data_IF_490648157974
#
_entry.id   IF_490648157974
#
_cell.length_a   1.000
_cell.length_b   1.000
_cell.length_c   1.000
_cell.angle_alpha   90.00
_cell.angle_beta   90.00
_cell.angle_gamma   90.00
#
_symmetry.space_group_name_H-M   'P 1'
#
loop_
_entity.id
_entity.type
_entity.pdbx_description
1 polymer ?
#
# COMPACT_ATOMS: atom_id res chain seq x y z
N UNK A 1 20.61 42.84 -0.07
CA UNK A 1 19.26 42.76 0.44
C UNK A 1 18.41 42.03 -0.15
N UNK A 2 18.64 40.13 0.03
CA UNK A 2 17.42 39.63 -0.70
C UNK A 2 17.69 38.10 0.09
N UNK A 3 16.35 37.54 0.57
CA UNK A 3 16.30 36.14 1.33
C UNK A 3 15.96 36.39 2.14
N UNK A 4 15.08 36.87 2.71
CA UNK A 4 14.49 36.33 4.19
C UNK A 4 12.86 36.47 3.40
N UNK A 5 12.07 35.38 3.05
CA UNK A 5 10.48 35.19 2.77
C UNK A 5 10.69 33.81 3.21
N UNK A 6 9.81 33.52 4.05
CA UNK A 6 8.51 32.60 4.29
C UNK A 6 9.11 31.23 4.54
N UNK A 7 9.51 30.49 5.79
CA UNK A 7 9.45 29.40 6.17
C UNK A 7 8.38 28.94 7.09
N UNK A 8 7.15 29.08 6.67
CA UNK A 8 5.85 28.77 7.55
C UNK A 8 5.20 27.38 6.69
N UNK A 9 5.82 26.80 6.51
CA UNK A 9 5.20 25.43 6.63
C UNK A 9 4.50 24.87 7.47
N UNK A 10 3.70 25.54 7.70
CA UNK A 10 2.87 24.73 8.96
C UNK A 10 2.82 22.93 8.86
N UNK A 11 3.47 22.55 9.68
CA UNK A 11 2.72 20.88 10.02
C UNK A 11 1.54 21.28 10.28
N UNK A 12 0.73 20.92 9.23
CA UNK A 12 -0.61 20.22 9.61
C UNK A 12 -0.18 18.63 8.63
N UNK A 13 0.05 18.09 10.05
CA UNK A 13 -1.10 16.30 9.73
C UNK A 13 -2.21 16.38 9.83
N UNK A 14 -3.31 17.22 9.45
CA UNK A 14 -4.53 17.11 9.19
C UNK A 14 -4.84 15.35 8.63
N UNK A 15 -4.05 14.75 10.03
CA UNK A 15 -5.27 13.11 9.08
C UNK A 15 -6.77 13.85 9.57
N UNK A 16 -7.22 14.13 7.98
CA UNK A 16 -8.51 14.61 8.30
C UNK A 16 -9.49 13.57 8.41
N UNK A 17 -9.84 12.91 9.61
CA UNK A 17 -10.92 11.70 9.92
C UNK A 17 -11.80 12.32 9.36
N UNK A 18 -12.31 12.58 8.09
CA UNK A 18 -14.01 12.84 7.82
C UNK A 18 -14.51 11.35 7.92
N UNK A 19 -15.63 11.39 8.86
CA UNK A 19 -16.54 10.80 8.93
C UNK A 19 -17.39 9.72 7.96
N UNK A 20 -16.34 9.18 7.08
CA UNK A 20 -16.82 8.44 6.37
C UNK A 20 -17.78 7.05 6.82
N UNK A 21 -18.94 7.01 7.41
CA UNK A 21 -19.75 6.34 8.10
C UNK A 21 -20.21 5.55 6.59
N UNK A 22 -19.80 5.31 6.08
CA UNK A 22 -19.98 3.67 4.69
C UNK A 22 -18.83 3.20 5.77
N UNK A 23 -19.26 1.53 6.39
CA UNK A 23 -17.51 0.73 6.30
C UNK A 23 -17.64 0.71 4.58
N UNK A 24 -16.81 0.10 4.63
CA UNK A 24 -15.98 -0.21 3.10
C UNK A 24 -16.49 -1.40 2.95
N UNK A 25 -17.90 -1.45 2.42
CA UNK A 25 -18.62 -2.19 1.69
C UNK A 25 -18.02 -2.24 0.41
N UNK A 26 -17.01 -3.44 0.80
CA UNK A 26 -16.45 -4.20 -0.62
C UNK A 26 -17.73 -5.32 -0.59
N UNK A 27 -18.52 -4.20 -1.28
CA UNK A 27 -19.82 -4.98 -2.20
C UNK A 27 -18.89 -5.75 -3.41
N UNK A 28 -18.82 -6.75 -3.30
CA UNK A 28 -18.95 -7.51 -4.46
C UNK A 28 -19.78 -6.81 -5.29
N UNK A 29 -19.06 -6.14 -6.64
CA UNK A 29 -19.57 -5.77 -7.68
C UNK A 29 -19.33 -6.77 -8.75
N UNK A 30 -20.19 -7.82 -8.62
CA UNK A 30 -19.87 -9.22 -9.70
C UNK A 30 -20.70 -7.99 -10.63
N UNK A 31 -20.46 -7.34 -11.56
CA UNK A 31 -21.47 -7.80 -13.02
C UNK A 31 -21.82 -8.66 -13.53
N UNK A 32 -23.24 -8.92 -13.19
CA UNK A 32 -23.95 -9.82 -14.33
C UNK A 32 -24.05 -9.99 -15.10
N UNK A 33 -22.82 -10.29 -15.70
CA UNK A 33 -22.89 -10.34 -17.63
C UNK A 33 -24.25 -11.53 -17.72
N UNK A 34 -25.29 -10.82 -18.26
CA UNK A 34 -26.12 -12.08 -18.63
C UNK A 34 -25.86 -12.52 -20.19
N UNK A 35 -25.64 -14.05 -19.98
CA UNK A 35 -25.09 -14.70 -20.31
C UNK A 35 -26.29 -14.98 -21.32
N UNK A 36 -26.52 -14.46 -22.72
CA UNK A 36 -26.91 -15.16 -23.81
C UNK A 36 -26.50 -16.61 -23.86
N UNK A 37 -27.31 -17.35 -23.81
CA UNK A 37 -27.58 -19.19 -23.97
C UNK A 37 -27.13 -19.07 -25.57
N UNK A 38 -26.03 -19.23 -25.95
CA UNK A 38 -25.40 -20.18 -27.32
C UNK A 38 -25.52 -21.51 -27.05
N UNK A 39 -26.14 -22.24 -28.18
CA UNK A 39 -26.48 -23.69 -28.09
C UNK A 39 -25.09 -24.07 -28.27
N UNK A 40 -24.62 -25.32 -27.72
CA UNK A 40 -23.32 -25.98 -27.41
C UNK A 40 -23.21 -27.04 -28.54
N UNK A 41 -22.28 -26.98 -28.98
CA UNK A 41 -21.30 -27.86 -30.02
C UNK A 41 -20.42 -28.41 -29.03
N UNK A 42 -20.68 -29.93 -29.36
CA UNK A 42 -19.71 -30.85 -27.89
C UNK A 42 -18.32 -31.35 -28.49
N UNK A 43 -17.77 -30.18 -28.65
CA UNK A 43 -16.37 -30.74 -29.59
C UNK A 43 -15.84 -31.67 -28.23
N UNK A 44 -15.66 -33.06 -29.14
CA UNK A 44 -14.71 -34.01 -28.05
C UNK A 44 -13.01 -33.18 -27.67
N UNK A 45 -12.65 -32.95 -26.93
CA UNK A 45 -11.35 -32.16 -26.87
C UNK A 45 -10.66 -33.56 -25.77
N UNK A 46 -10.06 -34.12 -26.93
CA UNK A 46 -9.26 -35.10 -26.04
C UNK A 46 -8.04 -34.70 -24.97
N UNK A 47 -7.89 -35.46 -24.01
CA UNK A 47 -7.50 -34.73 -22.49
C UNK A 47 -5.75 -34.61 -22.82
N UNK A 48 -5.35 -33.21 -23.24
CA UNK A 48 -4.25 -32.80 -23.35
C UNK A 48 -3.61 -33.55 -21.95
N UNK A 49 -2.10 -34.60 -21.99
CA UNK A 49 -1.60 -34.67 -20.88
C UNK A 49 -1.09 -33.76 -20.11
N UNK A 50 -1.32 -33.96 -18.50
CA UNK A 50 -1.44 -32.98 -17.62
C UNK A 50 0.28 -32.72 -17.72
N UNK A 51 1.00 -31.31 -18.12
CA UNK A 51 1.56 -30.95 -18.36
C UNK A 51 2.93 -31.10 -17.01
N UNK A 52 3.50 -32.02 -16.67
CA UNK A 52 3.95 -32.61 -15.19
C UNK A 52 5.47 -31.00 -15.08
N UNK A 53 4.18 -30.93 -13.63
CA UNK A 53 4.61 -29.22 -13.42
C UNK A 53 6.25 -29.55 -12.52
N UNK A 54 7.17 -29.08 -13.06
CA UNK A 54 8.42 -28.97 -12.62
C UNK A 54 8.41 -28.40 -11.12
N UNK A 55 8.86 -28.87 -10.03
CA UNK A 55 9.22 -28.74 -9.08
C UNK A 55 10.07 -26.83 -8.92
N UNK A 56 8.82 -26.22 -8.46
CA UNK A 56 9.69 -24.81 -8.62
C UNK A 56 10.59 -24.48 -7.32
N UNK A 57 12.01 -23.92 -7.31
CA UNK A 57 12.96 -24.20 -6.38
C UNK A 57 12.18 -22.59 -5.52
N UNK A 58 12.80 -23.36 -4.11
CA UNK A 58 11.91 -22.46 -3.26
C UNK A 58 12.88 -21.18 -3.15
N UNK A 59 12.15 -20.08 -3.33
CA UNK A 59 12.84 -18.59 -3.25
C UNK A 59 12.68 -18.34 -1.71
N UNK A 60 14.26 -18.15 -0.81
CA UNK A 60 13.96 -17.84 0.30
C UNK A 60 13.39 -16.61 0.67
N UNK A 61 12.85 -16.17 1.79
CA UNK A 61 11.72 -14.91 1.81
C UNK A 61 13.03 -13.88 2.13
N UNK A 62 12.60 -12.78 1.24
CA UNK A 62 13.37 -11.28 1.58
C UNK A 62 13.41 -11.01 2.72
N UNK A 63 14.29 -10.50 3.41
CA UNK A 63 14.25 -9.58 4.65
C UNK A 63 14.05 -8.55 4.79
N UNK A 64 12.73 -8.20 4.69
CA UNK A 64 12.05 -6.83 4.76
C UNK A 64 12.47 -5.88 6.20
N UNK A 65 13.40 -4.88 6.18
CA UNK A 65 14.01 -3.84 7.44
C UNK A 65 12.23 -2.85 7.98
N UNK A 66 11.69 -2.70 6.94
CA UNK A 66 10.51 -1.77 7.13
C UNK A 66 9.19 -1.44 6.08
N UNK A 67 8.19 -1.03 6.58
CA UNK A 67 7.36 -0.82 5.47
C UNK A 67 6.49 -0.22 5.67
N UNK A 68 5.14 0.29 4.78
CA UNK A 68 4.14 1.58 5.46
C UNK A 68 3.26 1.28 4.29
N UNK A 69 1.73 1.20 4.44
CA UNK A 69 0.87 1.86 3.33
C UNK A 69 1.17 3.09 3.42
N UNK A 70 1.27 4.19 1.65
CA UNK A 70 1.32 5.49 2.03
C UNK A 70 0.45 5.47 0.68
N UNK A 71 -0.40 7.10 0.95
CA UNK A 71 -1.20 7.73 -0.33
C UNK A 71 -0.13 7.77 -1.52
N UNK A 72 -0.25 7.94 -2.24
CA UNK A 72 -0.11 8.08 -3.50
C UNK A 72 -0.74 9.87 -3.94
N UNK A 73 0.54 10.59 -3.82
CA UNK A 73 0.07 12.21 -4.30
C UNK A 73 0.17 12.14 -6.12
N UNK A 74 -0.45 13.26 -6.74
CA UNK A 74 -0.35 13.71 -7.72
C UNK A 74 -0.28 14.90 -8.09
N UNK A 75 0.65 15.51 -8.06
CA UNK A 75 0.98 17.73 -8.49
C UNK A 75 0.62 18.02 -9.86
N UNK A 76 0.02 19.32 -10.07
CA UNK A 76 -0.42 20.02 -10.70
C UNK A 76 -0.22 21.23 -10.25
N UNK A 77 -0.08 22.17 -11.29
CA UNK A 77 -0.06 23.64 -11.33
C UNK A 77 -1.57 24.08 -11.74
N UNK A 78 -2.67 23.29 -11.76
CA UNK A 78 -3.83 23.55 -12.08
C UNK A 78 -4.79 23.15 -10.72
N UNK A 79 -5.05 24.28 -10.28
CA UNK A 79 -6.07 24.20 -8.87
C UNK A 79 -7.42 24.80 -8.63
N UNK A 80 -8.11 24.16 -8.29
CA UNK A 80 -9.32 24.71 -8.16
C UNK A 80 -9.66 25.71 -6.72
N UNK A 81 -10.94 26.28 -6.96
CA UNK A 81 -10.80 27.48 -5.76
C UNK A 81 -10.66 26.73 -4.57
N UNK A 82 -11.02 25.48 -4.27
CA UNK A 82 -10.15 24.78 -2.65
C UNK A 82 -8.90 24.49 -2.63
N UNK A 83 -7.60 24.92 -3.89
CA UNK A 83 -6.51 24.28 -3.97
C UNK A 83 -6.40 22.84 -3.90
N UNK A 84 -7.33 22.01 -4.21
CA UNK A 84 -7.26 21.17 -4.95
C UNK A 84 -6.60 20.60 -6.29
N UNK A 85 -5.59 19.60 -6.41
CA UNK A 85 -5.16 19.75 -7.90
C UNK A 85 -5.78 18.96 -8.93
N UNK A 86 -5.48 19.88 -10.05
CA UNK A 86 -6.63 19.08 -10.91
C UNK A 86 -5.43 18.59 -12.15
N UNK A 87 -6.17 17.74 -12.76
CA UNK A 87 -5.38 17.04 -14.49
C UNK A 87 -5.08 18.36 -15.34
N UNK A 88 -4.35 18.26 -16.04
CA UNK A 88 -3.56 16.84 -16.06
C UNK A 88 -2.67 17.22 -15.26
N UNK A 89 -1.98 15.78 -14.45
CA UNK A 89 -1.35 15.71 -13.46
C UNK A 89 0.21 15.69 -13.97
N UNK A 90 1.74 16.44 -13.31
CA UNK A 90 2.42 16.20 -14.13
C UNK A 90 3.52 15.39 -13.39
N UNK A 91 3.46 15.17 -12.51
CA UNK A 91 4.14 13.74 -11.16
C UNK A 91 3.69 13.69 -10.49
N UNK A 92 4.10 12.31 -9.73
CA UNK A 92 3.37 11.73 -8.44
C UNK A 92 4.12 11.65 -7.47
N UNK A 93 4.00 11.62 -6.31
CA UNK A 93 4.94 11.44 -4.96
C UNK A 93 3.78 10.69 -3.76
N UNK A 94 5.23 9.66 -3.41
CA UNK A 94 5.17 8.65 -2.21
C UNK A 94 5.86 9.76 -1.37
N UNK A 95 5.58 9.69 -0.20
CA UNK A 95 6.00 10.13 1.08
C UNK A 95 6.41 8.56 1.82
N UNK A 96 7.35 8.81 2.82
CA UNK A 96 7.37 7.21 3.59
C UNK A 96 8.12 7.90 4.97
N UNK A 97 7.18 7.48 6.08
CA UNK A 97 7.68 7.69 7.33
C UNK A 97 7.96 6.63 8.08
N UNK A 98 9.74 6.66 8.27
CA UNK A 98 10.26 5.73 8.85
C UNK A 98 10.43 5.78 10.13
N UNK A 99 10.43 5.40 11.31
CA UNK A 99 11.42 5.31 12.61
C UNK A 99 12.72 4.88 12.57
N UNK A 100 13.14 3.69 11.81
CA UNK A 100 14.40 3.27 11.57
C UNK A 100 15.23 4.11 10.64
N UNK A 101 16.70 4.13 11.63
CA UNK A 101 17.91 4.92 10.75
C UNK A 101 18.59 3.92 10.06
N UNK A 102 17.93 3.18 9.10
CA UNK A 102 18.69 2.35 8.02
C UNK A 102 18.69 3.08 7.02
N UNK A 103 17.69 2.97 6.27
CA UNK A 103 17.65 3.95 4.70
C UNK A 103 18.33 5.10 4.75
N UNK A 104 18.79 4.89 3.56
CA UNK A 104 19.82 6.14 3.19
C UNK A 104 19.70 6.65 1.79
N UNK A 105 19.80 7.53 1.62
CA UNK A 105 19.92 8.06 0.16
C UNK A 105 20.57 7.62 -1.56
N UNK A 106 19.90 6.94 -2.51
CA UNK A 106 19.98 6.25 -3.12
C UNK A 106 19.96 5.01 -3.05
N UNK A 107 19.36 3.93 -1.84
CA UNK A 107 18.60 2.91 -1.63
C UNK A 107 17.57 2.93 -2.56
N UNK A 108 16.77 1.85 -2.47
CA UNK A 108 15.62 1.37 -3.07
C UNK A 108 14.97 1.00 -1.97
N UNK A 109 13.29 1.01 -2.50
CA UNK A 109 11.77 0.91 -2.19
C UNK A 109 11.39 0.17 -3.75
N UNK A 110 10.20 -0.65 -2.95
CA UNK A 110 9.45 -1.07 -4.49
C UNK A 110 7.96 -0.73 -3.34
N UNK A 111 7.28 -0.27 -4.33
CA UNK A 111 5.82 0.27 -3.99
C UNK A 111 4.80 -1.17 -4.21
N UNK A 112 4.27 -1.42 -4.17
CA UNK A 112 3.00 -2.19 -4.37
C UNK A 112 1.83 -1.36 -4.40
N UNK A 113 1.16 -2.02 -5.21
CA UNK A 113 -0.31 -1.14 -5.43
C UNK A 113 -1.73 -1.36 -4.69
N UNK A 114 -2.15 -0.97 -3.73
CA UNK A 114 -3.37 -1.83 -2.73
C UNK A 114 -4.37 -1.82 -3.27
N UNK A 115 -4.73 -1.11 -4.35
CA UNK A 115 -6.44 -1.18 -4.65
C UNK A 115 -6.68 -0.75 -5.75
N UNK A 116 -5.58 -0.98 -7.16
CA UNK A 116 -5.17 -1.14 -8.59
C UNK A 116 -4.53 -2.14 -9.22
N UNK A 117 -4.99 -3.00 -9.73
CA UNK A 117 -4.07 -3.54 -10.81
C UNK A 117 -3.07 -2.74 -11.60
N UNK A 118 -1.63 -2.60 -11.07
CA UNK A 118 -0.64 -1.81 -11.42
C UNK A 118 0.52 -2.62 -10.94
N UNK A 119 1.45 -2.78 -11.84
CA UNK A 119 3.05 -3.00 -11.91
C UNK A 119 3.94 -2.46 -10.33
N UNK A 120 4.65 -3.30 -10.05
CA UNK A 120 5.57 -2.58 -8.83
C UNK A 120 6.47 -1.57 -9.42
N UNK A 121 6.29 -0.44 -8.65
CA UNK A 121 7.57 0.56 -8.68
C UNK A 121 8.64 0.54 -8.02
N UNK A 122 9.82 0.41 -8.49
CA UNK A 122 10.80 0.68 -7.90
C UNK A 122 10.90 2.09 -7.70
N UNK A 123 11.29 2.94 -6.53
CA UNK A 123 12.13 4.32 -6.42
C UNK A 123 13.10 4.04 -5.79
N UNK A 124 14.01 4.91 -6.09
CA UNK A 124 14.94 5.89 -5.24
C UNK A 124 14.55 6.58 -4.32
N UNK A 125 15.29 6.49 -2.95
CA UNK A 125 15.29 7.33 -1.83
C UNK A 125 16.31 8.31 -2.61
N UNK A 126 16.03 9.72 -2.89
CA UNK A 126 16.02 10.75 -3.03
C UNK A 126 16.86 11.85 -1.92
N UNK A 127 15.29 12.13 -0.60
CA UNK A 127 16.40 12.84 0.07
C UNK A 127 15.74 12.27 1.75
N UNK A 128 16.27 12.15 2.81
CA UNK A 128 15.70 11.92 4.31
C UNK A 128 16.20 13.00 4.82
N UNK A 129 15.03 13.73 5.86
CA UNK A 129 15.26 14.61 6.87
C UNK A 129 14.27 13.91 7.95
N UNK A 130 15.38 14.52 8.72
CA UNK A 130 15.07 13.80 10.44
C UNK A 130 14.57 14.87 10.71
N UNK A 131 13.20 14.08 11.36
CA UNK A 131 11.92 15.19 11.89
C UNK A 131 11.46 14.67 12.88
N UNK A 132 11.53 15.64 14.08
CA UNK A 132 11.03 15.31 15.28
C UNK A 132 9.59 15.18 15.01
N UNK A 133 8.83 14.26 15.95
CA UNK A 133 7.23 13.73 16.12
C UNK A 133 7.13 13.39 17.32
N UNK A 134 5.74 14.13 17.62
CA UNK A 134 5.22 14.16 18.89
C UNK A 134 4.35 12.67 18.99
N UNK A 135 4.79 11.44 19.28
CA UNK A 135 3.83 10.62 19.63
C UNK A 135 3.08 10.03 20.40
N UNK A 136 2.08 10.47 20.81
CA UNK A 136 1.55 10.34 22.51
C UNK A 136 2.42 10.99 23.44
N UNK A 137 2.71 12.02 23.82
CA UNK A 137 3.33 12.80 24.43
C UNK A 137 4.74 12.75 24.47
N UNK A 138 5.18 11.69 23.97
CA UNK A 138 6.54 11.12 23.67
C UNK A 138 7.11 11.63 22.56
N UNK A 139 8.18 12.94 23.00
CA UNK A 139 9.54 12.52 21.89
C UNK A 139 9.89 12.08 21.23
N UNK A 140 9.70 11.62 19.62
CA UNK A 140 10.16 10.62 19.25
C UNK A 140 11.45 11.88 17.83
N UNK A 141 12.07 10.66 17.40
CA UNK A 141 13.02 11.09 15.80
C UNK A 141 12.44 10.12 15.06
N UNK A 142 12.18 10.82 13.77
CA UNK A 142 11.81 9.49 12.52
C UNK A 142 12.43 10.47 11.68
N UNK A 143 12.67 9.72 10.39
CA UNK A 143 12.87 10.26 8.79
C UNK A 143 11.43 10.31 8.20
N UNK A 144 11.55 11.71 7.22
CA UNK A 144 10.74 11.71 6.53
C UNK A 144 11.67 11.41 5.34
N UNK A 145 11.19 10.61 4.27
CA UNK A 145 11.75 9.84 3.03
C UNK A 145 11.20 10.22 1.50
N UNK A 146 11.96 11.57 1.19
CA UNK A 146 11.31 11.61 -0.41
C UNK A 146 12.10 10.50 -0.98
N UNK A 147 11.09 9.99 -1.70
CA UNK A 147 11.60 9.35 -3.01
C UNK A 147 11.57 9.99 -4.45
N UNK A 148 12.20 9.53 -5.22
CA UNK A 148 12.12 10.42 -6.73
C UNK A 148 10.92 10.35 -7.46
N UNK A 149 10.46 11.42 -8.23
CA UNK A 149 9.10 11.93 -8.99
C UNK A 149 8.53 10.65 -9.62
N UNK A 150 7.42 10.16 -9.49
CA UNK A 150 6.79 9.10 -10.44
C UNK A 150 6.05 10.14 -11.72
N UNK A 151 6.76 9.66 -12.93
CA UNK A 151 6.53 10.59 -14.99
C UNK A 151 5.41 9.44 -15.22
N UNK A 152 5.28 8.02 -14.85
CA UNK A 152 4.52 7.14 -15.89
C UNK A 152 3.01 7.76 -16.25
N UNK A 153 2.83 8.42 -17.12
CA UNK A 153 1.27 8.64 -17.18
C UNK A 153 -0.02 7.55 -16.92
N UNK A 154 0.44 6.41 -17.39
CA UNK A 154 -0.42 5.63 -17.72
C UNK A 154 -0.59 5.12 -15.95
N UNK A 155 0.00 5.23 -14.58
CA UNK A 155 -0.27 5.73 -13.27
C UNK A 155 -1.08 7.24 -13.27
N UNK A 156 -0.21 8.26 -13.32
CA UNK A 156 -1.18 9.89 -13.43
C UNK A 156 -2.58 9.90 -13.65
N UNK A 157 -3.15 8.76 -14.88
CA UNK A 157 -4.62 9.34 -15.19
C UNK A 157 -5.33 8.20 -14.74
N UNK A 158 -4.83 6.89 -13.97
CA UNK A 158 -5.56 6.36 -13.06
C UNK A 158 -6.77 6.77 -12.55
N UNK A 159 -8.29 6.62 -13.00
CA UNK A 159 -9.41 7.00 -12.23
C UNK A 159 -9.38 7.09 -10.59
N UNK A 160 -9.21 7.86 -9.46
CA UNK A 160 -9.62 7.34 -8.23
C UNK A 160 -10.66 6.60 -7.94
N UNK A 161 -10.27 6.01 -6.75
CA UNK A 161 -11.28 5.06 -6.45
C UNK A 161 -12.09 5.39 -5.47
N UNK A 162 -13.39 5.10 -5.43
CA UNK A 162 -14.53 6.03 -4.68
C UNK A 162 -13.79 6.28 -3.51
N UNK A 163 -14.64 7.65 -3.50
CA UNK A 163 -14.64 8.34 -2.44
C UNK A 163 -12.84 9.15 -1.96
N UNK A 164 -12.17 8.96 -3.30
CA UNK A 164 -10.79 9.86 -2.99
C UNK A 164 -10.57 10.87 -4.30
N UNK A 165 -10.05 11.61 -3.57
CA UNK A 165 -10.04 13.01 -4.29
C UNK A 165 -8.83 12.53 -5.94
N UNK A 166 -8.83 13.61 -6.86
CA UNK A 166 -8.31 13.55 -8.30
C UNK A 166 -6.21 12.97 -7.63
N UNK A 167 -6.12 14.04 -7.03
CA UNK A 167 -5.04 14.15 -5.94
C UNK A 167 -4.49 13.11 -5.65
N UNK A 168 -5.01 12.49 -4.91
CA UNK A 168 -4.99 11.17 -3.66
C UNK A 168 -5.57 9.89 -4.14
N UNK A 169 -5.75 9.45 -5.44
CA UNK A 169 -6.12 7.94 -5.92
C UNK A 169 -6.23 7.18 -5.47
N UNK A 170 -5.15 6.75 -4.82
CA UNK A 170 -5.26 5.00 -4.12
C UNK A 170 -3.88 5.53 -3.27
N UNK A 171 -3.57 4.27 -2.54
CA UNK A 171 -2.49 3.85 -1.67
C UNK A 171 -1.45 2.78 -2.46
N UNK A 172 -0.33 2.77 -1.51
CA UNK A 172 1.04 1.76 -1.84
C UNK A 172 1.21 1.47 -0.51
N UNK A 173 1.82 0.19 -0.71
CA UNK A 173 2.44 -0.47 0.35
C UNK A 173 4.10 -0.29 -0.04
N UNK A 174 4.59 0.31 0.52
CA UNK A 174 6.28 0.62 0.31
C UNK A 174 6.90 -0.22 0.94
N UNK A 175 7.69 -1.07 0.31
CA UNK A 175 9.19 -1.75 1.12
C UNK A 175 10.07 -1.41 0.97
N UNK A 176 10.63 -1.51 2.32
CA UNK A 176 12.13 -1.55 2.10
C UNK A 176 13.39 -2.10 3.24
N UNK A 177 14.41 -2.94 2.08
CA UNK A 177 14.78 -3.01 0.95
C UNK A 177 13.50 -3.08 -0.15
N UNK A 178 13.92 -3.11 -1.49
CA UNK A 178 13.24 -3.08 -2.77
C UNK A 178 13.22 -4.60 -2.23
N UNK A 179 11.87 -5.22 -2.86
CA UNK A 179 11.79 -6.71 -3.15
C UNK A 179 11.39 -6.48 -4.98
N UNK A 180 11.87 -7.21 -5.62
CA UNK A 180 11.30 -7.06 -6.78
C UNK A 180 9.87 -8.27 -6.98
N UNK A 181 9.94 -9.42 -6.62
CA UNK A 181 8.66 -10.21 -7.04
C UNK A 181 7.75 -10.27 -5.60
N UNK A 182 8.04 -8.70 -5.02
CA UNK A 182 6.71 -8.36 -4.35
C UNK A 182 5.56 -8.70 -4.80
N UNK A 183 4.22 -9.22 -4.42
CA UNK A 183 3.25 -9.52 -5.20
C UNK A 183 2.04 -9.30 -4.20
N UNK A 184 1.26 -8.18 -4.36
CA UNK A 184 0.20 -8.23 -3.45
C UNK A 184 -0.93 -9.65 -3.64
N UNK A 185 -1.31 -10.11 -2.81
CA UNK A 185 -2.03 -11.39 -2.48
C UNK A 185 -3.72 -10.78 -2.57
N UNK A 186 -4.84 -11.11 -3.27
CA UNK A 186 -6.09 -10.79 -3.46
C UNK A 186 -6.68 -11.52 -2.05
N UNK A 187 -7.66 -10.32 -1.06
CA UNK A 187 -8.20 -11.07 -0.31
C UNK A 187 -8.94 -12.35 -0.24
N UNK A 188 -9.86 -12.80 -1.61
CA UNK A 188 -10.30 -14.36 -1.79
C UNK A 188 -9.35 -15.40 -1.97
N UNK A 189 -7.79 -14.73 -1.88
CA UNK A 189 -6.64 -15.97 -1.79
C UNK A 189 -6.22 -16.03 -0.45
N UNK A 190 -7.02 -15.36 0.51
CA UNK A 190 -6.59 -15.09 1.85
C UNK A 190 -7.09 -16.29 2.80
N UNK A 191 -6.67 -17.27 3.33
CA UNK A 191 -7.43 -17.89 4.36
C UNK A 191 -6.85 -17.11 5.87
N UNK A 192 -8.30 -18.05 7.09
CA UNK A 192 -7.84 -17.80 8.31
C UNK A 192 -5.91 -18.17 9.07
N UNK A 193 -6.06 -19.67 7.74
CA UNK A 193 -4.58 -20.32 8.78
C UNK A 193 -3.16 -19.77 8.05
N UNK A 194 -3.77 -18.66 7.35
CA UNK A 194 -2.58 -17.68 6.24
C UNK A 194 -1.71 -16.55 7.19
N UNK A 195 -2.96 -16.02 8.63
CA UNK A 195 -2.77 -14.98 9.30
C UNK A 195 -1.87 -14.95 10.21
N UNK A 196 -1.94 -14.12 10.87
CA UNK A 196 -1.50 -14.07 12.60
C UNK A 196 -2.98 -14.41 13.07
N UNK A 197 -2.76 -15.44 14.20
CA UNK A 197 -4.03 -15.73 15.16
C UNK A 197 -5.18 -15.09 15.48
N UNK A 198 -4.87 -13.19 15.91
CA UNK A 198 -5.42 -12.66 16.10
C UNK A 198 -6.14 -11.49 15.19
N UNK A 199 -5.72 -11.67 13.80
CA UNK A 199 -6.04 -11.46 12.68
C UNK A 199 -7.04 -11.88 11.72
N UNK A 200 -8.25 -11.15 11.07
CA UNK A 200 -9.17 -12.00 10.65
C UNK A 200 -8.92 -11.70 9.15
N UNK A 201 -9.53 -12.22 8.05
CA UNK A 201 -9.23 -11.84 6.61
C UNK A 201 -10.03 -10.50 6.18
N UNK A 202 -10.79 -9.89 7.23
CA UNK A 202 -11.67 -8.96 6.71
C UNK A 202 -10.97 -7.63 7.46
N UNK A 203 -9.98 -7.90 8.31
CA UNK A 203 -8.88 -7.03 8.64
C UNK A 203 -7.93 -6.84 7.99
N UNK A 204 -7.59 -7.43 7.16
CA UNK A 204 -6.41 -7.26 6.23
C UNK A 204 -6.85 -6.02 5.28
N UNK A 205 -5.47 -4.97 5.36
CA UNK A 205 -5.65 -4.25 4.49
C UNK A 205 -4.61 -4.43 3.29
N UNK A 206 -3.60 -4.88 3.45
CA UNK A 206 -2.58 -5.58 2.63
C UNK A 206 -1.74 -6.96 3.18
N UNK A 207 -1.52 -7.81 2.38
CA UNK A 207 -1.10 -8.95 2.38
C UNK A 207 -0.15 -8.95 1.15
N UNK A 208 1.38 -9.29 1.12
CA UNK A 208 2.74 -9.20 0.68
C UNK A 208 2.79 -10.85 0.12
N UNK A 209 2.77 -11.63 -0.98
CA UNK A 209 3.85 -12.49 -1.24
C UNK A 209 5.21 -11.87 -1.33
N UNK A 210 6.16 -12.08 -0.66
CA UNK A 210 7.30 -11.89 -1.21
C UNK A 210 8.55 -12.86 -1.73
N UNK A 211 7.75 -14.12 -2.20
CA UNK A 211 8.70 -15.26 -2.74
C UNK A 211 8.27 -16.08 -3.58
N UNK A 212 6.95 -15.64 -4.32
CA UNK A 212 6.33 -16.22 -5.26
C UNK A 212 5.66 -17.77 -4.60
N UNK A 213 5.16 -18.07 -3.22
CA UNK A 213 4.82 -19.37 -2.71
C UNK A 213 3.39 -19.62 -2.86
N UNK A 214 2.78 -18.04 -2.97
CA UNK A 214 1.63 -18.16 -3.16
C UNK A 214 0.34 -17.98 -1.53
N UNK A 215 1.50 -17.78 -0.27
CA UNK A 215 1.17 -17.05 0.64
C UNK A 215 1.90 -16.07 1.24
N UNK A 216 1.59 -15.08 2.18
CA UNK A 216 1.81 -13.96 3.28
C UNK A 216 2.90 -13.93 3.73
N UNK A 217 4.25 -13.08 2.82
CA UNK A 217 4.71 -12.85 3.78
C UNK A 217 5.01 -11.84 5.05
N UNK A 218 4.12 -10.57 4.03
CA UNK A 218 4.40 -9.17 4.82
C UNK A 218 2.67 -9.17 5.21
N UNK A 219 1.73 -8.53 6.09
CA UNK A 219 0.58 -8.18 6.84
C UNK A 219 0.31 -6.88 7.11
N UNK A 220 -0.28 -5.93 6.69
CA UNK A 220 -0.87 -4.58 7.00
C UNK A 220 -2.34 -5.31 7.67
N UNK A 221 -2.45 -4.90 8.64
CA UNK A 221 -4.30 -5.10 9.11
C UNK A 221 -4.77 -4.00 9.80
N UNK A 222 -6.19 -3.99 9.46
CA UNK A 222 -6.88 -2.73 11.06
C UNK A 222 -7.45 -3.78 11.68
N UNK A 223 -6.68 -3.23 12.90
CA UNK A 223 -7.33 -3.48 14.26
C UNK A 223 -8.00 -2.21 14.70
N UNK A 224 -9.26 -2.81 15.71
CA UNK A 224 -10.18 -1.97 16.48
C UNK A 224 -9.17 -1.67 17.58
N UNK A 225 -9.08 -0.63 18.02
CA UNK A 225 -8.75 -0.24 19.70
C UNK A 225 -9.71 -0.57 20.41
N UNK A 226 -9.86 -1.22 21.48
CA UNK A 226 -10.45 -1.25 22.68
C UNK A 226 -11.96 -0.80 23.07
N UNK A 227 -12.24 0.93 22.16
CA UNK A 227 -13.13 1.63 22.45
C UNK A 227 -13.34 1.85 20.73
N UNK A 228 -15.10 1.51 20.58
CA UNK A 228 -15.72 1.74 19.35
C UNK A 228 -15.53 2.85 18.34
N UNK A 229 -14.99 3.85 19.49
CA UNK A 229 -15.21 5.32 18.68
C UNK A 229 -13.44 5.64 18.13
N UNK A 230 -12.67 4.66 18.20
CA UNK A 230 -11.02 5.00 17.28
C UNK A 230 -10.85 3.28 16.67
N UNK A 231 -10.94 3.63 15.14
CA UNK A 231 -11.14 2.48 14.54
C UNK A 231 -9.45 3.08 13.36
N UNK A 232 -8.44 3.88 13.83
CA UNK A 232 -7.93 3.93 13.10
C UNK A 232 -6.33 3.52 13.54
N UNK A 233 -6.24 2.17 14.25
CA UNK A 233 -5.22 1.45 14.51
C UNK A 233 -4.74 0.57 13.47
N UNK A 234 -3.42 0.71 13.14
CA UNK A 234 -2.82 -0.71 12.33
C UNK A 234 -1.96 -1.36 12.95
N UNK A 235 -1.87 -2.73 12.46
CA UNK A 235 -0.63 -3.78 13.12
C UNK A 235 0.03 -4.33 11.87
N UNK A 236 1.49 -4.16 11.79
CA UNK A 236 2.45 -4.85 10.73
C UNK A 236 3.30 -6.49 11.21
N UNK A 237 2.98 -6.96 10.50
CA UNK A 237 3.65 -8.38 10.62
C UNK A 237 4.33 -8.72 9.07
N UNK A 238 5.79 -9.55 9.90
CA UNK A 238 6.06 -10.31 8.88
C UNK A 238 6.35 -11.64 9.10
N UNK A 239 6.15 -12.75 8.00
CA UNK A 239 6.28 -14.37 8.59
C UNK A 239 7.99 -14.27 7.84
N UNK A 240 8.55 -15.17 9.51
CA UNK A 240 9.97 -14.88 9.30
C UNK A 240 9.88 -16.74 9.99
N UNK A 241 10.92 -17.38 8.98
CA UNK A 241 10.88 -18.83 9.48
C UNK A 241 9.21 -19.71 9.83
N UNK A 242 8.46 -19.08 9.03
CA UNK A 242 7.08 -19.58 8.27
C UNK A 242 6.23 -19.41 9.83
N UNK A 243 6.71 -18.50 10.82
CA UNK A 243 6.06 -18.18 11.80
C UNK A 243 5.70 -16.13 12.07
N UNK A 244 4.79 -15.63 11.95
CA UNK A 244 4.49 -14.39 11.94
C UNK A 244 5.10 -13.92 13.45
N UNK A 245 5.56 -12.54 12.75
CA UNK A 245 6.64 -11.63 13.81
C UNK A 245 5.98 -10.38 13.83
N UNK A 246 5.38 -9.95 14.90
CA UNK A 246 5.35 -8.50 15.13
C UNK A 246 5.93 -7.94 15.07
N UNK A 247 5.74 -6.35 14.18
CA UNK A 247 6.86 -5.33 13.66
C UNK A 247 6.12 -4.10 14.98
N UNK A 248 4.92 -3.53 15.04
CA UNK A 248 4.36 -2.60 15.52
C UNK A 248 3.40 -2.19 14.95
N UNK A 249 2.83 -0.95 15.65
CA UNK A 249 1.24 -0.89 14.91
C UNK A 249 1.21 0.93 15.49
N UNK A 250 0.41 1.57 14.51
CA UNK A 250 -0.02 2.62 14.82
C UNK A 250 -1.26 2.60 15.63
N UNK A 251 -1.14 3.72 16.47
CA UNK A 251 -2.43 3.78 17.36
C UNK A 251 -2.65 5.53 17.31
N UNK A 252 -4.08 5.73 16.95
CA UNK A 252 -3.91 7.33 17.12
C UNK A 252 -3.75 7.68 18.32
N UNK A 253 -3.55 8.87 18.60
CA UNK A 253 -3.09 9.75 19.85
C UNK A 253 -4.68 10.26 19.60
#
# INVERSE_FOLDING_TARGET
MKKLLLFLFFIYCFVSCSKTDAPLNLSNNTQEISNQSNSSNTVNLTPTPANKTTPKTKIPTPKVSDFAVETFFRHSEKKDEKMNMLPPFQYGEISFFVASNKIKSGDSVTAVSLQIDYENINLKVKKIERVPFLDCDVEKTGSDVEFEQITDRRLLEIKPISGRAEEQPFDFLVIYPAVENAKKLKQTELTKEMLPEKVGVEQVVAAIDLNDDGNPDLLVSNYCCYDSSQCDCTESYQKINSKWKYLGGSEPC
#
